data_IF_019717467376
#
_entry.id   IF_019717467376
#
_cell.length_a   1.000
_cell.length_b   1.000
_cell.length_c   1.000
_cell.angle_alpha   90.00
_cell.angle_beta   90.00
_cell.angle_gamma   90.00
#
_symmetry.space_group_name_H-M   'P 1'
#
loop_
_entity.id
_entity.type
_entity.pdbx_description
1 polymer ?
#
# COMPACT_ATOMS: atom_id res chain seq x y z
N UNK A 1 -26.22 15.08 1.03
CA UNK A 1 -25.01 14.30 0.94
C UNK A 1 -24.61 13.01 1.18
N UNK A 2 -24.44 11.87 1.38
CA UNK A 2 -23.44 11.33 2.31
C UNK A 2 -22.67 11.69 2.99
N UNK A 3 -22.72 11.00 4.15
CA UNK A 3 -21.61 11.36 5.27
C UNK A 3 -20.28 10.68 4.58
N UNK A 4 -20.49 9.36 4.39
CA UNK A 4 -19.06 8.47 3.53
C UNK A 4 -19.04 8.31 2.19
N UNK A 5 -18.21 8.51 1.52
CA UNK A 5 -17.88 7.77 0.54
C UNK A 5 -17.47 6.53 0.19
N UNK A 6 -17.48 5.53 0.14
CA UNK A 6 -16.88 3.93 -0.01
C UNK A 6 -16.26 3.94 -1.22
N UNK A 7 -14.92 3.59 -1.75
CA UNK A 7 -14.23 3.95 -2.91
C UNK A 7 -14.35 2.32 -3.14
N UNK A 8 -14.17 1.72 -4.24
CA UNK A 8 -13.80 0.38 -4.25
C UNK A 8 -13.43 0.06 -5.89
N UNK A 9 -12.16 0.11 -6.08
CA UNK A 9 -11.25 -0.37 -7.29
C UNK A 9 -11.91 -1.56 -7.79
N UNK A 10 -12.34 -2.31 -9.18
CA UNK A 10 -12.74 -3.47 -9.67
C UNK A 10 -11.74 -3.69 -10.61
N UNK A 11 -11.08 -5.02 -10.48
CA UNK A 11 -10.41 -5.57 -11.99
C UNK A 11 -10.47 -7.06 -11.60
N UNK A 12 -11.10 -7.98 -12.69
CA UNK A 12 -11.08 -9.08 -12.87
C UNK A 12 -11.35 -9.76 -11.54
N UNK A 13 -11.93 -9.57 -10.84
CA UNK A 13 -13.16 -9.91 -8.89
C UNK A 13 -14.06 -10.77 -9.02
N UNK A 14 -14.48 -11.12 -10.45
CA UNK A 14 -15.65 -11.88 -10.19
C UNK A 14 -16.46 -12.95 -9.31
N UNK A 15 -15.06 -13.85 -8.60
CA UNK A 15 -15.44 -14.33 -7.99
C UNK A 15 -15.88 -14.09 -6.04
N UNK A 16 -15.48 -12.98 -5.88
CA UNK A 16 -15.05 -12.12 -5.26
C UNK A 16 -16.10 -11.26 -4.76
N UNK A 17 -16.67 -10.25 -5.85
CA UNK A 17 -17.12 -8.77 -6.07
C UNK A 17 -18.91 -8.98 -5.37
N UNK A 18 -19.16 -9.84 -5.29
CA UNK A 18 -20.75 -10.01 -4.81
C UNK A 18 -20.33 -9.99 -3.20
N UNK A 19 -19.55 -10.72 -2.55
CA UNK A 19 -19.54 -10.53 -1.19
C UNK A 19 -18.26 -9.01 -0.71
N UNK A 20 -17.65 -8.90 -1.25
CA UNK A 20 -17.48 -7.21 -1.28
C UNK A 20 -18.98 -6.91 -1.41
N UNK A 21 -19.80 -5.95 -2.19
CA UNK A 21 -20.71 -5.27 -2.22
C UNK A 21 -21.85 -5.35 -1.52
N UNK A 22 -22.26 -7.20 -1.06
CA UNK A 22 -23.10 -7.52 0.04
C UNK A 22 -22.76 -6.81 1.55
N UNK A 23 -21.57 -7.16 1.32
CA UNK A 23 -21.18 -6.66 2.49
C UNK A 23 -21.51 -5.02 3.34
N UNK A 24 -20.79 -4.40 2.18
CA UNK A 24 -21.38 -3.26 2.42
C UNK A 24 -22.57 -2.63 2.54
N UNK A 25 -23.63 -2.94 1.42
CA UNK A 25 -25.04 -2.71 1.67
C UNK A 25 -25.55 -2.98 2.52
N UNK A 26 -25.21 -4.06 3.49
CA UNK A 26 -25.39 -4.47 4.99
C UNK A 26 -25.48 -3.58 6.31
N UNK A 27 -24.41 -2.72 5.78
CA UNK A 27 -23.46 -1.96 6.71
C UNK A 27 -25.05 -1.41 7.60
N UNK A 28 -24.92 -1.22 8.58
CA UNK A 28 -25.52 -0.69 9.78
C UNK A 28 -25.44 1.07 9.98
N UNK A 29 -24.83 1.33 9.46
CA UNK A 29 -24.95 3.00 9.06
C UNK A 29 -25.07 3.05 7.67
N UNK A 30 -26.04 3.90 7.05
CA UNK A 30 -26.96 3.86 6.31
C UNK A 30 -26.63 5.21 5.30
N UNK A 31 -25.86 6.12 5.82
CA UNK A 31 -25.54 7.85 5.15
C UNK A 31 -24.28 7.64 4.35
N UNK A 32 -24.05 6.65 3.57
CA UNK A 32 -22.99 6.52 2.27
C UNK A 32 -23.71 6.43 0.87
N UNK A 33 -22.79 6.74 -0.13
CA UNK A 33 -22.75 6.34 -1.28
C UNK A 33 -21.14 5.29 -1.31
N UNK A 34 -21.57 4.24 -2.73
CA UNK A 34 -20.50 3.62 -3.38
C UNK A 34 -19.84 3.82 -4.51
N UNK A 35 -18.69 3.85 -4.86
CA UNK A 35 -18.22 4.57 -6.06
C UNK A 35 -17.36 2.97 -6.31
N UNK A 36 -18.17 2.23 -7.60
CA UNK A 36 -17.71 1.03 -7.68
C UNK A 36 -16.55 1.78 -9.23
N UNK A 37 -15.29 1.66 -9.59
CA UNK A 37 -14.20 1.50 -10.05
C UNK A 37 -13.90 0.68 -10.97
N UNK A 38 -14.49 0.34 -11.94
CA UNK A 38 -13.53 -0.71 -13.43
C UNK A 38 -12.84 -0.25 -13.71
N UNK A 39 -11.77 -0.80 -13.31
CA UNK A 39 -10.47 -0.54 -14.44
C UNK A 39 -10.06 -1.40 -15.45
N UNK A 40 -11.28 -1.22 -16.31
CA UNK A 40 -11.20 -2.20 -17.50
C UNK A 40 -11.32 -3.49 -17.15
N UNK A 41 -12.08 -4.32 -16.35
CA UNK A 41 -11.61 -6.19 -16.14
C UNK A 41 -12.57 -6.72 -17.44
N UNK A 42 -11.98 -7.79 -17.67
CA UNK A 42 -12.00 -8.43 -18.69
C UNK A 42 -12.71 -9.55 -18.41
N UNK A 43 -13.36 -9.96 -16.89
CA UNK A 43 -14.42 -11.09 -16.65
C UNK A 43 -15.74 -10.42 -16.40
N UNK A 44 -16.42 -10.84 -15.82
CA UNK A 44 -17.83 -10.50 -15.85
C UNK A 44 -17.92 -9.27 -14.44
N UNK A 45 -16.71 -8.73 -14.23
CA UNK A 45 -17.25 -8.03 -13.06
C UNK A 45 -17.73 -6.30 -12.82
N UNK A 46 -17.00 -5.89 -14.53
CA UNK A 46 -17.82 -4.79 -14.42
C UNK A 46 -19.27 -4.70 -15.09
N UNK A 47 -20.25 -6.21 -15.26
CA UNK A 47 -21.43 -6.31 -16.02
C UNK A 47 -22.33 -6.66 -14.25
N UNK A 48 -21.41 -7.13 -13.02
CA UNK A 48 -21.76 -7.56 -12.07
C UNK A 48 -21.67 -6.22 -11.05
N UNK A 49 -20.73 -5.10 -11.23
CA UNK A 49 -20.75 -3.94 -10.64
C UNK A 49 -22.61 -2.69 -11.12
N UNK A 50 -22.57 -2.97 -12.66
CA UNK A 50 -24.02 -2.57 -13.12
C UNK A 50 -25.49 -2.97 -12.70
N UNK A 51 -25.40 -4.35 -12.58
CA UNK A 51 -26.35 -5.31 -12.21
C UNK A 51 -26.78 -4.65 -10.29
N UNK A 52 -25.71 -4.23 -9.67
CA UNK A 52 -26.11 -3.75 -8.54
C UNK A 52 -26.15 -1.93 -8.28
N UNK A 53 -25.88 -1.01 -9.23
CA UNK A 53 -26.27 -0.08 -9.41
C UNK A 53 -27.20 0.31 -10.11
N UNK A 54 -27.86 -0.67 -10.81
CA UNK A 54 -29.44 -1.21 -11.08
C UNK A 54 -30.41 -1.15 -10.02
N UNK A 55 -30.01 -1.74 -8.76
CA UNK A 55 -30.25 -2.29 -7.85
C UNK A 55 -30.81 -1.47 -6.47
N UNK A 56 -29.60 -0.59 -6.25
CA UNK A 56 -29.58 0.26 -5.28
C UNK A 56 -28.95 1.53 -5.38
N UNK A 57 -29.59 2.48 -5.65
CA UNK A 57 -29.26 4.22 -6.02
C UNK A 57 -28.24 4.84 -5.13
N UNK A 58 -27.09 3.71 -4.19
CA UNK A 58 -26.28 4.59 -3.79
C UNK A 58 -25.54 4.15 -4.20
N UNK A 59 -25.10 3.18 -5.30
CA UNK A 59 -24.08 3.01 -5.97
C UNK A 59 -24.16 3.44 -7.28
N UNK A 60 -23.15 3.77 -7.51
CA UNK A 60 -22.54 4.69 -9.02
C UNK A 60 -21.04 3.76 -9.50
N UNK A 61 -21.64 3.73 -10.68
CA UNK A 61 -20.06 2.54 -11.23
C UNK A 61 -19.51 3.57 -12.15
N UNK A 62 -18.29 3.46 -12.29
CA UNK A 62 -17.57 4.43 -13.19
C UNK A 62 -16.78 3.27 -14.11
N UNK A 63 -16.90 3.09 -15.29
CA UNK A 63 -15.75 2.12 -16.58
C UNK A 63 -14.70 3.18 -17.03
N UNK A 64 -13.18 2.59 -16.54
CA UNK A 64 -11.99 3.39 -17.67
C UNK A 64 -11.10 2.07 -18.54
N UNK A 65 -10.71 2.52 -19.44
CA UNK A 65 -9.32 1.58 -19.44
C UNK A 65 -8.57 0.94 -18.30
N UNK A 66 -7.94 0.04 -18.72
CA UNK A 66 -7.29 -0.43 -17.93
C UNK A 66 -5.74 0.71 -17.65
N UNK A 67 -5.79 1.14 -15.82
CA UNK A 67 -4.79 2.27 -15.85
C UNK A 67 -3.93 1.87 -14.38
N UNK A 68 -4.45 1.03 -13.47
CA UNK A 68 -3.79 0.46 -13.05
C UNK A 68 -5.18 1.16 -11.29
N UNK A 69 -4.87 -0.19 -10.35
CA UNK A 69 -5.44 0.73 -9.04
C UNK A 69 -5.54 2.22 -8.18
N UNK A 70 -4.09 2.87 -8.57
CA UNK A 70 -3.82 4.16 -8.16
C UNK A 70 -4.99 5.27 -9.20
N UNK A 71 -4.93 5.06 -10.23
CA UNK A 71 -5.82 5.62 -11.48
C UNK A 71 -7.45 4.85 -10.60
N UNK A 72 -7.64 3.99 -10.54
CA UNK A 72 -8.89 3.92 -10.63
C UNK A 72 -9.45 4.66 -8.83
N UNK A 73 -8.52 4.33 -7.82
CA UNK A 73 -8.69 5.02 -6.45
C UNK A 73 -8.88 6.47 -6.71
N UNK A 74 -7.91 6.96 -7.71
CA UNK A 74 -8.05 8.71 -7.67
C UNK A 74 -9.19 8.91 -8.60
N UNK A 75 -9.26 7.89 -9.52
CA UNK A 75 -11.12 8.47 -10.62
C UNK A 75 -12.47 8.43 -9.11
N UNK A 76 -12.30 7.34 -8.13
CA UNK A 76 -13.16 7.11 -7.18
C UNK A 76 -13.34 8.51 -6.51
N UNK A 77 -11.99 9.05 -5.84
CA UNK A 77 -11.56 10.45 -5.18
C UNK A 77 -12.15 11.73 -5.37
N UNK A 78 -11.84 11.47 -6.75
CA UNK A 78 -12.14 12.99 -7.75
C UNK A 78 -14.01 12.81 -7.88
N UNK A 79 -14.71 11.78 -7.62
CA UNK A 79 -16.18 11.23 -8.17
C UNK A 79 -16.79 11.43 -6.36
N UNK A 80 -16.03 11.24 -5.67
CA UNK A 80 -16.72 11.25 -4.46
C UNK A 80 -17.07 12.87 -3.36
N UNK A 81 -18.54 12.28 -2.96
CA UNK A 81 -19.10 13.16 -2.85
C UNK A 81 -19.54 13.62 -1.03
N UNK A 82 -19.12 12.38 -0.60
CA UNK A 82 -18.60 12.38 1.27
C UNK A 82 -18.04 13.54 1.75
N UNK A 83 -18.79 13.28 2.86
CA UNK A 83 -17.61 14.42 3.70
C UNK A 83 -16.32 13.90 4.28
N UNK A 84 -16.55 12.58 4.41
CA UNK A 84 -15.22 11.41 4.29
C UNK A 84 -15.35 10.24 3.35
N UNK A 85 -14.22 9.61 3.29
CA UNK A 85 -13.73 8.55 2.55
C UNK A 85 -12.77 7.44 2.72
N UNK A 86 -13.69 6.25 2.74
CA UNK A 86 -12.98 4.92 2.91
C UNK A 86 -12.88 3.95 2.04
N UNK A 87 -11.60 3.07 1.70
CA UNK A 87 -11.61 2.54 0.62
C UNK A 87 -11.95 0.93 1.01
N UNK A 88 -12.54 0.54 -0.16
CA UNK A 88 -12.68 -1.34 0.36
C UNK A 88 -12.24 -2.33 -0.69
N UNK A 89 -11.02 -3.23 -0.79
CA UNK A 89 -10.78 -3.71 -1.64
C UNK A 89 -11.30 -4.82 -2.12
N UNK A 90 -11.65 -5.13 -3.68
CA UNK A 90 -13.04 -5.56 -4.44
C UNK A 90 -12.70 -7.32 -3.63
N UNK A 91 -12.00 -7.99 -3.57
CA UNK A 91 -11.77 -8.90 -3.00
C UNK A 91 -11.45 -9.11 -1.50
N UNK A 92 -12.11 -8.10 -0.56
CA UNK A 92 -12.30 -8.02 0.37
C UNK A 92 -13.81 -7.67 1.15
N UNK A 93 -13.83 -8.05 2.32
CA UNK A 93 -15.57 -7.52 2.43
C UNK A 93 -15.41 -6.93 3.70
N UNK A 94 -16.48 -6.44 4.76
CA UNK A 94 -16.37 -5.70 6.26
C UNK A 94 -17.56 -6.21 6.82
N UNK A 95 -17.80 -6.33 8.24
CA UNK A 95 -18.27 -6.89 9.16
C UNK A 95 -19.57 -5.52 9.08
N UNK A 96 -20.79 -5.82 9.68
CA UNK A 96 -22.03 -5.23 9.54
C UNK A 96 -21.91 -3.93 10.24
N UNK A 97 -20.92 -3.38 11.20
CA UNK A 97 -20.85 -2.49 12.11
C UNK A 97 -19.77 -1.83 11.62
N UNK A 98 -18.88 -1.98 10.51
CA UNK A 98 -17.44 -1.53 10.11
C UNK A 98 -17.56 0.14 10.20
N UNK A 99 -18.79 0.34 9.03
CA UNK A 99 -19.00 2.10 9.05
C UNK A 99 -19.15 2.76 10.22
N UNK A 100 -20.14 2.35 11.03
CA UNK A 100 -20.87 2.54 12.16
C UNK A 100 -19.90 2.97 13.19
N UNK A 101 -18.76 2.10 13.40
CA UNK A 101 -17.57 2.13 14.23
C UNK A 101 -16.55 3.69 14.27
N UNK A 102 -16.23 3.37 13.00
CA UNK A 102 -15.37 4.46 12.39
C UNK A 102 -16.03 5.92 12.87
N UNK A 103 -17.52 6.16 12.07
CA UNK A 103 -18.33 7.01 12.27
C UNK A 103 -18.71 7.04 14.09
N UNK A 104 -18.62 6.54 14.58
CA UNK A 104 -18.44 6.75 16.47
C UNK A 104 -17.21 7.25 16.63
N UNK A 105 -16.32 7.19 16.20
CA UNK A 105 -15.04 7.54 16.54
C UNK A 105 -14.49 8.86 15.90
N UNK A 106 -15.08 9.43 14.81
CA UNK A 106 -15.19 10.33 14.79
C UNK A 106 -16.39 11.57 15.59
N UNK A 107 -17.19 11.23 15.67
CA UNK A 107 -18.34 12.09 17.04
C UNK A 107 -17.69 12.27 18.01
N UNK A 108 -16.76 11.12 18.57
CA UNK A 108 -16.42 11.59 19.61
C UNK A 108 -15.01 12.46 19.79
N UNK A 109 -14.70 13.17 18.18
CA UNK A 109 -13.71 13.71 17.93
C UNK A 109 -13.89 15.45 17.51
N UNK A 110 -15.32 15.40 17.43
CA UNK A 110 -15.52 16.68 16.80
C UNK A 110 -15.98 16.90 15.17
N UNK A 111 -15.62 15.36 14.89
CA UNK A 111 -15.75 15.65 13.61
C UNK A 111 -14.05 16.28 12.67
N UNK A 112 -13.08 16.11 13.48
CA UNK A 112 -11.73 16.99 13.28
C UNK A 112 -11.29 16.33 11.77
N UNK A 113 -10.45 17.01 11.37
CA UNK A 113 -9.49 16.34 10.41
C UNK A 113 -8.80 15.37 10.43
N UNK A 114 -8.93 14.31 11.43
CA UNK A 114 -8.17 13.04 11.81
C UNK A 114 -8.46 11.76 10.51
N UNK A 115 -6.91 11.00 11.25
CA UNK A 115 -6.80 9.52 10.52
C UNK A 115 -7.79 8.95 11.43
N UNK A 116 -8.65 7.59 10.74
CA UNK A 116 -9.58 6.72 11.91
C UNK A 116 -8.87 5.77 11.14
N UNK A 117 -8.21 5.06 12.27
CA UNK A 117 -7.67 3.24 11.69
C UNK A 117 -8.56 2.48 12.70
N UNK A 118 -8.91 1.25 12.05
CA UNK A 118 -9.44 -0.08 12.55
C UNK A 118 -8.60 -1.34 12.77
N UNK A 119 -8.31 -1.92 13.45
CA UNK A 119 -7.99 -3.27 13.63
C UNK A 119 -8.51 -4.24 12.38
N UNK A 120 -8.54 -5.42 11.80
CA UNK A 120 -8.78 -6.08 10.76
C UNK A 120 -8.46 -7.49 11.27
N UNK A 121 -8.91 -8.66 10.19
CA UNK A 121 -8.66 -9.48 10.62
C UNK A 121 -7.99 -10.20 9.16
N UNK A 122 -7.39 -11.03 9.03
CA UNK A 122 -6.08 -12.03 8.08
C UNK A 122 -7.30 -13.38 8.09
N UNK A 123 -8.14 -13.64 6.82
CA UNK A 123 -9.12 -14.31 6.57
C UNK A 123 -8.02 -15.39 5.43
N UNK A 124 -8.09 -16.45 6.05
CA UNK A 124 -7.12 -17.32 5.19
C UNK A 124 -8.45 -18.64 5.10
N UNK A 125 -7.93 -19.50 3.86
CA UNK A 125 -8.85 -20.46 3.76
C UNK A 125 -9.55 -21.42 4.77
N UNK A 126 -8.50 -21.62 5.50
CA UNK A 126 -8.68 -22.35 7.04
C UNK A 126 -8.73 -22.18 7.92
N UNK A 127 -8.49 -20.57 8.54
CA UNK A 127 -8.34 -20.07 9.64
C UNK A 127 -8.31 -18.21 9.49
N UNK A 128 -8.74 -17.71 10.47
CA UNK A 128 -9.08 -16.52 10.55
C UNK A 128 -7.84 -16.06 11.93
N UNK A 129 -7.01 -14.97 11.26
CA UNK A 129 -6.05 -14.43 12.39
C UNK A 129 -6.28 -13.28 12.60
N UNK A 130 -7.22 -12.96 13.41
CA UNK A 130 -7.15 -10.73 14.18
C UNK A 130 -5.41 -10.23 13.93
N UNK A 131 -5.52 -9.29 13.45
CA UNK A 131 -4.69 -7.90 13.81
C UNK A 131 -4.80 -7.66 15.15
N UNK A 132 -4.47 -7.44 16.03
CA UNK A 132 -4.31 -6.74 17.68
C UNK A 132 -3.55 -5.37 17.32
N UNK A 133 -4.16 -4.39 17.77
CA UNK A 133 -3.46 -3.05 17.91
C UNK A 133 -4.15 -2.53 19.00
N UNK A 134 -3.95 -1.87 20.28
CA UNK A 134 -4.20 -0.90 21.06
C UNK A 134 -4.97 0.08 20.63
N UNK A 135 -5.82 0.41 21.07
CA UNK A 135 -6.18 1.64 21.39
C UNK A 135 -5.73 2.91 21.64
N UNK A 136 -5.14 3.76 20.78
CA UNK A 136 -4.13 4.79 20.60
C UNK A 136 -4.41 6.04 19.60
N UNK A 137 -3.93 7.08 20.68
CA UNK A 137 -4.76 8.83 20.09
C UNK A 137 -3.25 9.10 19.96
N UNK A 138 -3.03 9.22 18.81
CA UNK A 138 -1.75 10.52 18.23
C UNK A 138 -1.68 11.70 17.65
N UNK A 139 -1.32 12.87 18.39
CA UNK A 139 -1.30 14.30 18.29
C UNK A 139 -0.12 14.23 17.19
N UNK A 140 -0.10 15.68 16.16
CA UNK A 140 0.85 15.65 15.46
C UNK A 140 2.42 15.77 16.23
N UNK A 141 2.21 16.30 17.44
CA UNK A 141 3.97 15.92 17.63
C UNK A 141 4.32 14.21 18.05
N UNK A 142 3.27 13.36 18.26
CA UNK A 142 3.56 11.46 18.48
C UNK A 142 3.84 11.18 16.53
N UNK A 143 3.52 12.28 15.93
CA UNK A 143 3.21 10.96 14.11
C UNK A 143 5.02 10.64 13.50
N UNK A 144 5.71 11.18 15.00
CA UNK A 144 7.21 10.24 14.46
C UNK A 144 7.21 8.82 14.55
N UNK A 145 6.38 8.34 15.55
CA UNK A 145 5.93 6.85 15.76
C UNK A 145 5.64 6.37 14.50
N UNK A 146 4.73 6.72 13.80
CA UNK A 146 4.55 6.12 12.49
C UNK A 146 5.40 6.12 11.55
N UNK A 147 6.87 6.57 11.65
CA UNK A 147 7.97 6.18 11.09
C UNK A 147 9.18 4.99 12.17
N UNK A 148 8.87 5.30 12.92
CA UNK A 148 9.41 4.47 14.07
C UNK A 148 9.04 3.48 14.64
N UNK A 149 7.84 3.12 14.83
CA UNK A 149 6.99 2.08 15.02
C UNK A 149 6.31 1.29 14.50
N UNK A 150 5.88 1.79 13.41
CA UNK A 150 4.25 1.19 12.60
C UNK A 150 4.44 1.13 11.49
N UNK A 151 5.76 1.75 10.51
CA UNK A 151 6.17 1.91 9.40
C UNK A 151 6.07 0.38 8.47
N UNK A 152 6.61 -0.61 9.44
CA UNK A 152 6.79 -1.96 8.69
C UNK A 152 5.94 -2.98 8.44
N UNK A 153 4.56 -2.18 9.31
CA UNK A 153 3.21 -3.01 9.40
C UNK A 153 2.06 -2.71 8.75
N UNK A 154 1.26 -3.64 8.99
CA UNK A 154 -0.29 -3.26 8.67
C UNK A 154 -0.94 -2.46 8.90
N UNK A 155 -0.50 -1.20 9.17
CA UNK A 155 -1.28 0.24 9.54
C UNK A 155 -1.00 1.16 8.11
N UNK A 156 -0.33 0.97 7.23
CA UNK A 156 -0.29 1.50 6.00
C UNK A 156 -0.82 1.04 5.07
N UNK A 157 -1.80 0.36 5.45
CA UNK A 157 -2.77 -0.02 4.24
C UNK A 157 -3.60 1.15 4.01
N UNK A 158 -4.07 1.08 2.54
CA UNK A 158 -5.55 2.20 2.47
C UNK A 158 -6.95 2.20 3.46
N UNK A 159 -7.16 0.56 3.49
CA UNK A 159 -8.16 0.24 3.86
C UNK A 159 -8.19 -0.12 5.21
N UNK A 160 -9.42 -0.39 6.05
CA UNK A 160 -9.51 -0.10 6.78
C UNK A 160 -9.71 1.11 8.43
N UNK A 161 -9.28 2.21 7.22
CA UNK A 161 -9.43 3.77 7.69
C UNK A 161 -10.55 4.45 7.25
N UNK A 162 -10.66 5.73 7.65
CA UNK A 162 -11.32 7.22 7.51
C UNK A 162 -10.90 8.11 7.53
N UNK A 163 -11.21 8.82 6.06
CA UNK A 163 -10.25 9.76 5.76
C UNK A 163 -11.12 11.16 5.76
N UNK A 164 -10.70 12.48 5.63
CA UNK A 164 -11.20 13.39 5.69
C UNK A 164 -11.53 13.93 4.53
N UNK A 165 -12.32 13.69 3.86
CA UNK A 165 -12.02 14.17 2.03
C UNK A 165 -11.76 15.64 2.21
N UNK A 166 -11.85 17.00 2.48
CA UNK A 166 -11.55 18.09 2.34
C UNK A 166 -10.11 18.56 2.86
N UNK A 167 -9.51 17.37 3.44
CA UNK A 167 -8.26 17.39 3.19
C UNK A 167 -7.20 16.78 2.33
N UNK A 168 -7.90 15.74 1.59
CA UNK A 168 -7.13 15.16 0.56
C UNK A 168 -7.26 16.01 -0.71
N UNK A 169 -8.75 17.12 -0.72
CA UNK A 169 -8.71 17.70 -1.75
C UNK A 169 -8.13 18.89 -1.58
N UNK A 170 -8.03 19.93 -0.29
CA UNK A 170 -7.16 21.12 0.15
C UNK A 170 -5.37 21.00 0.01
N UNK A 171 -5.03 19.72 0.15
CA UNK A 171 -3.93 19.20 0.04
C UNK A 171 -3.30 18.77 -0.97
N UNK A 172 -4.08 18.55 -1.93
CA UNK A 172 -3.69 17.37 -3.44
C UNK A 172 -3.25 16.21 -3.09
N UNK A 173 -3.72 15.40 -2.17
CA UNK A 173 -2.97 14.20 -1.62
C UNK A 173 -4.15 13.02 -3.03
N UNK A 174 -2.76 12.46 -3.14
CA UNK A 174 -3.74 11.18 -4.51
C UNK A 174 -2.62 9.87 -4.75
N UNK A 175 -2.98 9.06 -5.10
CA UNK A 175 -2.66 8.24 -5.47
C UNK A 175 -1.61 8.17 -6.27
N UNK A 176 -0.32 8.00 -6.58
CA UNK A 176 0.63 7.93 -7.73
C UNK A 176 1.01 6.46 -8.86
N UNK A 177 -0.22 7.47 -10.01
CA UNK A 177 -0.51 6.35 -11.17
C UNK A 177 0.54 4.88 -11.34
N UNK A 178 1.94 5.89 -11.46
CA UNK A 178 2.79 4.81 -12.02
C UNK A 178 3.58 4.12 -10.90
N UNK A 179 2.77 4.15 -9.50
CA UNK A 179 3.41 2.84 -8.58
C UNK A 179 2.08 2.18 -8.07
N UNK A 180 2.18 0.96 -8.43
CA UNK A 180 1.30 -0.14 -8.46
C UNK A 180 1.32 -1.25 -7.23
N UNK A 181 2.50 -0.82 -6.67
CA UNK A 181 2.69 -1.50 -5.08
C UNK A 181 3.19 -0.19 -4.16
N UNK A 182 2.65 -0.59 -2.69
CA UNK A 182 3.39 0.66 -1.71
C UNK A 182 2.31 1.79 -1.84
N UNK A 183 1.63 1.77 -2.73
CA UNK A 183 0.80 3.28 -3.25
C UNK A 183 0.22 3.39 -1.92
N UNK A 184 -0.36 3.19 -1.22
CA UNK A 184 -1.29 2.50 -0.54
C UNK A 184 -0.33 3.80 1.04
N UNK A 185 0.76 2.67 1.08
CA UNK A 185 1.84 4.03 2.10
C UNK A 185 1.76 4.96 1.84
N UNK A 186 2.46 5.50 0.70
CA UNK A 186 2.72 6.68 0.05
C UNK A 186 1.50 7.69 0.57
N UNK A 187 0.16 7.63 -0.02
CA UNK A 187 -0.77 7.75 -0.01
C UNK A 187 -1.22 8.11 1.61
N UNK A 188 -1.14 6.82 2.85
CA UNK A 188 -1.31 7.45 4.07
C UNK A 188 -0.31 8.17 4.68
N UNK A 189 1.13 8.04 4.17
CA UNK A 189 2.09 8.73 5.08
C UNK A 189 1.66 10.58 4.40
N UNK A 190 0.99 10.33 2.63
CA UNK A 190 0.89 11.97 2.95
C UNK A 190 -0.27 12.40 3.39
N UNK A 191 -1.20 12.01 3.31
CA UNK A 191 -2.46 12.28 4.47
C UNK A 191 -1.82 12.67 5.81
N UNK A 192 -1.51 11.87 6.35
CA UNK A 192 -0.67 11.85 7.87
C UNK A 192 -0.14 13.46 8.04
N UNK A 193 0.84 13.96 7.11
CA UNK A 193 1.38 15.04 7.10
C UNK A 193 0.83 16.17 7.64
N UNK A 194 -0.36 16.07 6.99
CA UNK A 194 -1.66 17.29 8.14
C UNK A 194 -2.60 16.94 8.04
N UNK A 195 -3.07 15.77 8.55
CA UNK A 195 -3.96 15.62 10.01
C UNK A 195 -3.84 16.36 11.27
N UNK A 196 -4.80 16.30 11.71
CA UNK A 196 -4.71 16.96 13.21
C UNK A 196 -4.36 15.66 14.24
N UNK A 197 -5.28 14.69 13.90
CA UNK A 197 -4.53 13.66 15.00
C UNK A 197 -4.79 11.96 13.83
N UNK A 198 -4.51 11.36 14.74
CA UNK A 198 -4.68 9.73 14.29
C UNK A 198 -4.85 8.81 15.45
N UNK A 199 -6.16 8.23 15.32
CA UNK A 199 -7.09 7.48 16.34
C UNK A 199 -6.62 5.78 15.74
N UNK A 200 -6.47 5.01 16.66
CA UNK A 200 -6.32 3.93 16.32
C UNK A 200 -7.34 2.99 17.12
N UNK A 201 -8.04 1.95 16.77
CA UNK A 201 -8.56 1.38 17.35
C UNK A 201 -8.83 0.07 17.18
N UNK A 202 -8.62 -1.18 18.58
CA UNK A 202 -8.90 -2.56 18.15
C UNK A 202 -10.02 -3.31 17.91
N UNK A 203 -11.12 -2.43 17.02
CA UNK A 203 -12.00 -3.17 16.04
C UNK A 203 -11.75 -3.83 15.13
N UNK A 204 -12.10 -5.43 15.13
CA UNK A 204 -11.94 -6.04 14.11
C UNK A 204 -12.73 -6.22 12.83
N UNK A 205 -12.89 -5.17 12.27
CA UNK A 205 -14.41 -5.12 11.35
C UNK A 205 -14.00 -5.29 10.14
N UNK A 206 -12.67 -5.26 9.39
CA UNK A 206 -12.14 -5.23 8.00
C UNK A 206 -11.84 -6.79 7.85
N UNK A 207 -12.14 -7.27 6.90
CA UNK A 207 -11.84 -8.76 6.61
C UNK A 207 -10.96 -8.66 5.31
N UNK A 208 -9.75 -8.95 5.63
CA UNK A 208 -8.66 -9.25 4.54
C UNK A 208 -8.60 -10.56 3.66
N UNK A 209 -8.61 -10.40 2.82
CA UNK A 209 -9.39 -12.45 2.00
C UNK A 209 -7.30 -12.58 1.54
N UNK A 210 -7.04 -13.15 2.55
CA UNK A 210 -5.54 -14.20 1.78
C UNK A 210 -5.45 -15.60 1.02
N UNK A 211 -5.09 -14.86 -0.21
CA UNK A 211 -4.92 -16.04 -1.61
C UNK A 211 -3.65 -16.90 -1.28
N UNK A 212 -3.83 -18.01 -1.21
CA UNK A 212 -2.63 -18.65 -1.58
C UNK A 212 -1.46 -18.91 -2.97
N UNK A 213 -2.57 -18.04 -3.89
CA UNK A 213 -1.93 -17.61 -5.12
C UNK A 213 -0.92 -16.85 -4.93
N UNK A 214 0.05 -16.75 -5.84
CA UNK A 214 1.62 -16.44 -5.93
C UNK A 214 1.98 -15.31 -6.73
N UNK A 215 0.60 -15.07 -7.54
CA UNK A 215 0.51 -14.07 -8.56
C UNK A 215 -0.39 -12.54 -7.90
N UNK A 216 -0.24 -12.28 -6.41
CA UNK A 216 -0.74 -11.16 -6.41
C UNK A 216 0.01 -9.63 -6.60
N UNK A 217 -0.84 -8.87 -6.54
CA UNK A 217 -0.04 -7.48 -7.32
C UNK A 217 1.44 -7.05 -5.94
N UNK A 218 0.77 -7.65 -4.51
CA UNK A 218 2.32 -7.58 -3.76
C UNK A 218 3.75 -8.32 -3.94
N UNK A 219 3.36 -9.43 -4.92
CA UNK A 219 3.88 -10.32 -5.13
C UNK A 219 5.20 -10.25 -6.57
N UNK A 220 4.27 -9.44 -7.15
CA UNK A 220 4.72 -9.30 -8.14
C UNK A 220 6.06 -8.31 -8.36
N UNK A 221 7.04 -8.17 -9.29
CA UNK A 221 8.49 -7.56 -9.61
C UNK A 221 7.63 -6.72 -10.74
N UNK A 222 8.28 -5.46 -10.86
CA UNK A 222 7.73 -4.75 -12.25
C UNK A 222 8.97 -4.67 -12.40
N UNK A 223 8.80 -3.34 -13.63
CA UNK A 223 10.37 -2.99 -14.23
C UNK A 223 11.02 -2.52 -13.35
N UNK A 224 12.71 -2.34 -13.33
CA UNK A 224 13.31 -1.84 -12.75
C UNK A 224 13.24 -0.41 -12.55
N UNK A 225 12.48 1.13 -13.76
CA UNK A 225 12.17 1.58 -13.45
C UNK A 225 10.89 2.25 -12.75
N UNK A 226 10.10 1.19 -12.51
CA UNK A 226 9.28 1.27 -11.46
C UNK A 226 9.17 1.15 -10.12
N UNK A 227 9.90 0.25 -9.95
CA UNK A 227 10.42 -0.65 -8.79
C UNK A 227 11.72 1.02 -8.02
N UNK A 228 12.21 1.41 -8.72
CA UNK A 228 13.33 2.32 -8.41
C UNK A 228 12.59 3.45 -8.03
N UNK A 229 11.31 3.94 -8.83
CA UNK A 229 10.11 5.31 -8.70
C UNK A 229 9.65 4.53 -7.29
N UNK A 230 9.46 4.22 -7.22
CA UNK A 230 8.83 3.15 -5.67
C UNK A 230 9.93 3.91 -4.60
N UNK A 231 10.69 3.49 -4.59
CA UNK A 231 11.92 3.52 -3.84
C UNK A 231 12.37 4.71 -3.12
N UNK A 232 12.14 5.32 -4.47
CA UNK A 232 12.87 6.73 -4.57
C UNK A 232 11.23 7.50 -3.79
N UNK A 233 10.68 7.77 -4.10
CA UNK A 233 9.11 8.48 -3.36
C UNK A 233 9.26 7.91 -1.88
N UNK A 234 9.51 6.80 -1.33
CA UNK A 234 9.56 6.66 -0.21
C UNK A 234 10.39 6.89 0.40
N UNK A 235 11.35 7.08 0.35
CA UNK A 235 12.84 7.88 0.37
C UNK A 235 12.90 8.74 1.02
N UNK A 236 12.33 9.71 -0.12
CA UNK A 236 11.81 11.00 -0.38
C UNK A 236 11.09 11.58 0.85
N UNK A 237 9.64 10.71 1.14
CA UNK A 237 8.98 10.89 2.47
C UNK A 237 9.63 10.67 4.13
N UNK A 238 10.01 9.78 3.89
CA UNK A 238 11.51 9.05 4.95
C UNK A 238 12.15 10.24 5.46
N UNK A 239 13.38 10.71 4.28
CA UNK A 239 14.08 12.01 4.49
C UNK A 239 13.28 13.26 5.67
N UNK A 240 11.91 14.01 4.63
CA UNK A 240 11.09 14.70 4.81
C UNK A 240 10.68 14.46 6.73
N UNK A 241 10.18 13.69 6.70
CA UNK A 241 9.33 13.28 8.23
C UNK A 241 10.79 13.13 9.49
N UNK A 242 11.56 12.52 9.00
CA UNK A 242 12.90 12.51 9.58
C UNK A 242 13.80 13.89 9.97
N UNK A 243 13.68 14.89 9.10
CA UNK A 243 14.06 16.15 9.00
C UNK A 243 12.81 16.88 10.12
N UNK A 244 12.02 16.82 9.88
CA UNK A 244 10.80 17.57 10.22
C UNK A 244 10.54 17.43 11.84
N UNK A 245 10.44 16.21 12.36
CA UNK A 245 10.33 15.87 13.52
C UNK A 245 11.99 15.08 14.15
N UNK A 246 12.85 16.17 13.28
CA UNK A 246 14.22 16.22 13.87
C UNK A 246 14.61 14.20 14.76
N UNK A 247 14.01 13.17 13.80
CA UNK A 247 14.44 11.63 14.40
C UNK A 247 15.56 11.07 14.03
N UNK A 248 15.99 10.71 15.10
CA UNK A 248 17.83 10.05 15.16
C UNK A 248 17.75 8.84 14.43
N UNK A 249 18.86 8.90 13.66
CA UNK A 249 19.07 7.95 12.72
C UNK A 249 19.12 6.08 13.57
N UNK A 250 19.19 6.41 14.52
CA UNK A 250 19.37 4.90 15.44
C UNK A 250 17.41 4.67 15.54
N UNK A 251 16.68 5.55 15.75
CA UNK A 251 15.49 5.34 15.94
C UNK A 251 14.65 5.00 14.35
N UNK A 252 15.32 4.90 13.10
CA UNK A 252 14.83 4.80 11.82
C UNK A 252 14.99 3.03 11.73
N UNK A 253 15.56 2.63 12.48
CA UNK A 253 15.41 1.65 12.12
C UNK A 253 14.47 0.37 11.59
N UNK A 254 13.59 0.73 12.04
CA UNK A 254 12.10 0.01 11.29
C UNK A 254 11.79 0.76 9.23
N UNK A 255 12.23 1.87 9.25
CA UNK A 255 12.23 2.66 8.60
C UNK A 255 13.00 2.08 7.12
N UNK A 256 14.13 1.63 8.10
CA UNK A 256 15.39 1.57 6.75
C UNK A 256 15.04 -0.14 6.50
N UNK A 257 14.26 -0.82 7.14
CA UNK A 257 14.10 -1.87 7.00
C UNK A 257 13.14 -2.29 5.99
N UNK A 258 11.97 -1.45 6.08
CA UNK A 258 10.98 -1.28 5.32
C UNK A 258 11.55 -0.87 3.66
N UNK A 259 12.45 0.33 3.89
CA UNK A 259 13.60 0.69 2.64
C UNK A 259 14.36 -0.43 1.80
N UNK A 260 14.56 -1.77 2.66
CA UNK A 260 15.87 -2.61 2.71
C UNK A 260 15.12 -3.31 1.28
N UNK A 261 13.62 -3.78 2.01
CA UNK A 261 12.91 -4.63 0.96
C UNK A 261 12.38 -4.29 -0.39
N UNK A 262 12.11 -2.65 -0.75
CA UNK A 262 11.81 -1.80 -1.56
C UNK A 262 13.32 -1.60 -2.34
N UNK A 263 14.59 -1.43 -1.92
CA UNK A 263 15.60 -1.84 -2.33
C UNK A 263 15.82 -3.13 -2.96
N UNK A 264 15.54 -4.14 -2.20
CA UNK A 264 15.70 -5.70 -2.92
C UNK A 264 14.95 -5.82 -3.60
N UNK A 265 13.72 -5.22 -3.97
CA UNK A 265 12.70 -5.36 -5.53
C UNK A 265 13.67 -4.58 -6.30
N UNK A 266 13.64 -3.53 -6.14
CA UNK A 266 15.30 -2.77 -7.09
C UNK A 266 15.74 -3.86 -7.83
N UNK A 267 16.72 -4.21 -7.09
CA UNK A 267 17.63 -5.05 -7.62
C UNK A 267 17.37 -6.31 -8.40
N UNK A 268 16.31 -7.19 -7.77
CA UNK A 268 15.45 -8.11 -8.79
C UNK A 268 14.91 -7.50 -9.71
N UNK A 269 14.22 -6.45 -9.84
CA UNK A 269 13.41 -6.59 -10.94
C UNK A 269 14.81 -6.43 -12.60
N UNK A 270 16.17 -5.82 -12.08
CA UNK A 270 17.10 -6.02 -13.01
C UNK A 270 17.42 -7.64 -13.59
N UNK A 271 17.12 -8.59 -12.52
CA UNK A 271 17.84 -10.00 -13.21
C UNK A 271 16.08 -11.45 -13.11
N UNK A 272 15.06 -10.30 -12.81
CA UNK A 272 13.70 -10.86 -13.06
C UNK A 272 13.90 -11.42 -14.28
N UNK A 273 13.55 -12.83 -14.54
CA UNK A 273 13.12 -13.56 -15.77
C UNK A 273 11.94 -12.92 -16.56
N UNK A 274 11.33 -12.16 -16.51
CA UNK A 274 10.40 -11.36 -16.88
C UNK A 274 10.69 -10.12 -17.64
N UNK A 275 11.84 -9.34 -16.79
CA UNK A 275 12.92 -8.30 -17.82
C UNK A 275 13.57 -8.29 -18.43
N UNK A 276 14.24 -10.04 -18.46
CA UNK A 276 15.15 -10.09 -19.85
C UNK A 276 16.18 -9.33 -20.28
N UNK A 277 16.65 -8.19 -19.03
CA UNK A 277 17.52 -7.21 -19.51
C UNK A 277 18.59 -7.59 -20.16
N UNK A 278 19.73 -7.41 -21.21
CA UNK A 278 20.88 -7.61 -22.03
C UNK A 278 22.11 -7.24 -21.06
N UNK A 279 23.24 -7.73 -20.76
CA UNK A 279 24.18 -7.41 -20.28
C UNK A 279 24.89 -5.65 -20.06
N UNK A 280 24.53 -5.15 -20.97
CA UNK A 280 24.65 -4.05 -21.21
C UNK A 280 23.68 -3.07 -20.41
N UNK A 281 22.65 -3.46 -20.89
CA UNK A 281 21.33 -2.74 -19.60
C UNK A 281 20.96 -2.86 -18.33
N UNK A 282 21.61 -4.01 -17.80
CA UNK A 282 21.79 -4.42 -16.72
C UNK A 282 22.81 -3.18 -15.78
N UNK A 283 24.16 -3.52 -16.61
CA UNK A 283 25.26 -2.69 -16.46
C UNK A 283 25.17 -0.99 -16.23
N UNK A 284 24.15 -0.79 -17.08
CA UNK A 284 23.50 0.55 -17.21
C UNK A 284 22.86 0.82 -15.85
N UNK A 285 21.64 0.21 -15.42
CA UNK A 285 20.79 -0.02 -14.63
C UNK A 285 22.09 0.16 -13.05
N UNK A 286 22.77 -0.28 -12.68
CA UNK A 286 23.81 -0.41 -11.69
C UNK A 286 24.52 0.53 -11.45
N UNK A 287 24.86 0.90 -13.08
CA UNK A 287 25.82 2.27 -12.58
C UNK A 287 24.86 3.63 -12.09
N UNK A 288 23.50 3.49 -12.66
CA UNK A 288 22.57 4.84 -12.12
C UNK A 288 22.04 4.61 -10.79
N UNK A 289 22.20 3.49 -10.42
CA UNK A 289 21.98 3.39 -8.86
C UNK A 289 23.21 3.56 -8.29
N UNK A 290 24.32 3.23 -8.35
CA UNK A 290 25.49 3.41 -7.55
C UNK A 290 26.05 4.95 -7.66
N UNK A 291 25.59 5.80 -9.14
CA UNK A 291 26.59 6.76 -9.38
C UNK A 291 26.32 7.74 -8.20
N UNK A 292 25.30 7.96 -8.11
CA UNK A 292 24.90 9.31 -6.72
C UNK A 292 24.45 8.55 -5.75
N UNK A 293 23.91 7.73 -5.16
CA UNK A 293 23.40 6.83 -3.94
C UNK A 293 24.02 6.02 -3.18
N UNK A 294 25.80 6.06 -2.98
CA UNK A 294 26.26 5.40 -2.33
C UNK A 294 26.51 5.41 -1.00
N UNK A 295 26.18 6.99 -0.04
CA UNK A 295 25.62 6.69 0.64
C UNK A 295 24.31 6.46 1.70
N UNK A 296 23.44 6.68 0.45
CA UNK A 296 21.73 6.18 0.97
C UNK A 296 21.73 3.91 0.51
N UNK A 297 22.54 3.67 -0.19
CA UNK A 297 22.81 2.50 -0.21
C UNK A 297 23.19 1.25 0.98
N UNK A 298 24.45 2.81 1.57
CA UNK A 298 24.92 1.89 2.98
C UNK A 298 23.53 2.09 3.95
N UNK A 299 22.68 3.04 4.17
CA UNK A 299 21.41 3.15 4.98
C UNK A 299 20.63 2.05 4.56
N UNK A 300 20.00 2.31 3.13
CA UNK A 300 19.47 1.66 2.88
C UNK A 300 19.04 -0.28 2.23
N UNK A 301 20.26 -0.50 2.53
CA UNK A 301 20.39 -1.88 2.04
C UNK A 301 20.99 -2.42 3.89
N UNK A 302 20.45 -2.82 4.21
CA UNK A 302 20.40 -3.98 5.21
C UNK A 302 20.33 -5.41 5.36
N UNK A 303 21.72 -6.44 5.50
CA UNK A 303 21.89 -7.37 4.91
C UNK A 303 21.27 -8.13 6.20
N UNK A 304 20.02 -9.17 5.64
CA UNK A 304 20.14 -10.12 6.73
C UNK A 304 20.85 -11.46 6.72
N UNK A 305 21.54 -11.55 5.64
CA UNK A 305 22.03 -13.12 5.49
C UNK A 305 23.40 -12.53 4.77
N UNK A 306 24.84 -13.76 4.56
CA UNK A 306 25.49 -12.95 4.46
C UNK A 306 25.75 -13.33 2.51
N UNK A 307 24.96 -13.71 2.09
CA UNK A 307 24.89 -13.61 0.86
C UNK A 307 24.51 -11.90 0.70
N UNK A 308 23.51 -11.57 1.50
CA UNK A 308 23.21 -9.61 0.90
C UNK A 308 24.83 -8.92 1.37
N UNK A 309 25.03 -9.53 2.70
CA UNK A 309 26.29 -8.99 2.82
C UNK A 309 27.61 -8.94 1.61
N UNK A 310 28.12 -10.34 1.31
CA UNK A 310 28.89 -9.78 -0.22
C UNK A 310 28.22 -9.08 -1.38
N UNK A 311 27.19 -8.97 -1.70
CA UNK A 311 26.40 -8.11 -2.31
C UNK A 311 26.08 -6.96 -1.90
N UNK A 312 26.38 -6.30 -1.26
CA UNK A 312 26.21 -5.30 -0.21
C UNK A 312 27.74 -4.65 -0.76
N UNK A 313 28.47 -5.26 -0.36
CA UNK A 313 29.93 -4.87 -0.42
C UNK A 313 30.26 -4.66 -1.82
N UNK A 314 30.23 -5.98 -2.83
CA UNK A 314 30.01 -6.02 -4.18
C UNK A 314 29.66 -4.90 -5.14
N UNK A 315 28.42 -4.43 -4.51
CA UNK A 315 27.69 -3.11 -4.85
C UNK A 315 28.53 -1.67 -4.77
N UNK A 316 29.16 -1.68 -3.40
CA UNK A 316 29.31 -0.29 -2.89
C UNK A 316 30.71 -0.03 -3.09
N UNK A 317 31.90 -1.21 -3.40
CA UNK A 317 32.88 -1.37 -3.26
C UNK A 317 33.88 -1.92 -4.37
N UNK A 318 33.37 -2.58 -5.14
CA UNK A 318 33.37 -3.17 -6.57
C UNK A 318 33.21 -2.68 -7.68
N UNK A 319 33.27 -3.16 -8.58
CA UNK A 319 32.76 -3.25 -9.90
C UNK A 319 31.26 -3.51 -9.92
N UNK A 320 30.79 -2.67 -10.79
CA UNK A 320 28.87 -3.38 -10.98
C UNK A 320 29.38 -4.53 -12.50
N UNK A 321 30.13 -5.09 -12.53
CA UNK A 321 30.48 -6.23 -13.41
C UNK A 321 30.71 -7.30 -12.39
N UNK A 322 31.79 -6.56 -11.20
CA UNK A 322 31.29 -8.65 -10.34
C UNK A 322 30.03 -8.31 -9.57
N UNK A 323 28.99 -7.02 -9.12
CA UNK A 323 28.17 -7.88 -8.75
C UNK A 323 26.87 -8.33 -9.77
N UNK A 324 27.31 -7.85 -10.68
CA UNK A 324 26.49 -9.33 -11.50
C UNK A 324 26.44 -10.21 -11.87
N UNK A 325 27.63 -10.71 -11.95
CA UNK A 325 28.55 -11.78 -12.11
C UNK A 325 27.25 -12.48 -10.51
N UNK A 326 27.63 -12.15 -9.46
CA UNK A 326 27.29 -12.50 -7.86
C UNK A 326 25.85 -12.98 -8.35
N UNK A 327 25.52 -11.39 -8.48
CA UNK A 327 23.80 -12.03 -8.53
C UNK A 327 23.31 -12.49 -9.80
N UNK A 328 24.30 -12.96 -10.80
CA UNK A 328 23.64 -14.05 -11.89
C UNK A 328 23.82 -15.19 -11.50
N UNK A 329 25.12 -15.87 -10.19
CA UNK A 329 25.42 -17.29 -9.49
C UNK A 329 23.99 -17.06 -8.94
N UNK A 330 23.56 -16.45 -8.23
CA UNK A 330 22.68 -16.58 -6.47
C UNK A 330 21.49 -16.77 -7.60
N UNK A 331 21.05 -16.30 -8.98
CA UNK A 331 19.81 -16.45 -9.63
C UNK A 331 19.83 -17.67 -9.88
N UNK A 332 21.14 -18.49 -9.98
CA UNK A 332 20.96 -19.60 -10.45
C UNK A 332 20.97 -20.48 -9.57
N UNK A 333 21.12 -20.68 -8.54
CA UNK A 333 20.65 -21.46 -7.32
C UNK A 333 19.64 -20.82 -6.76
N UNK A 334 18.18 -20.65 -7.22
CA UNK A 334 17.50 -20.99 -7.02
C UNK A 334 17.22 -20.16 -5.89
N UNK A 335 17.36 -18.58 -5.70
CA UNK A 335 17.55 -17.33 -4.98
C UNK A 335 16.57 -17.07 -4.19
N UNK A 336 15.38 -17.53 -4.49
CA UNK A 336 14.14 -17.05 -4.17
C UNK A 336 14.25 -17.01 -2.35
N UNK A 337 14.81 -17.57 -2.07
CA UNK A 337 14.57 -17.87 -0.64
C UNK A 337 15.86 -17.23 0.31
N UNK A 338 16.40 -16.56 -0.47
CA UNK A 338 17.51 -16.20 0.45
C UNK A 338 17.45 -14.24 0.63
N UNK A 339 15.90 -13.52 0.00
CA UNK A 339 15.78 -12.30 0.18
C UNK A 339 14.22 -12.41 1.25
N UNK A 340 14.47 -13.17 2.02
CA UNK A 340 13.29 -13.36 3.25
C UNK A 340 12.12 -13.24 2.69
N UNK A 341 11.63 -13.59 1.46
CA UNK A 341 10.29 -13.85 0.65
C UNK A 341 10.21 -15.37 1.36
N UNK A 342 9.64 -15.62 2.11
CA UNK A 342 8.74 -16.98 2.84
C UNK A 342 7.51 -17.30 2.11
N UNK A 343 8.26 -17.32 0.44
CA UNK A 343 6.67 -17.89 0.12
C UNK A 343 6.40 -19.53 0.89
N UNK A 344 5.56 -19.21 1.85
CA UNK A 344 4.98 -20.46 2.35
C UNK A 344 3.73 -20.99 1.44
#
# INVERSE_FOLDING_TARGET
MPVISIIVPVYNVEKYIHQCIDSILLQTFTDFEVLLVDDGASDHSGSICDEYAHRDSRIRVFHQENAGVSVARNKGLCEAIGEYVTFVDSDDWIKPDYLNELYKCLLERNRGKGLILGSFEWVYPTRILPVSVEDMLLYHADFYRLITEFICGRMMYVWGKLFNRELIISKKIAFIPDVSCFEDMLFVLDYCCYADYILIKSNYNYCYRVSYSTDTLSSRINSYECELSICREFLLRLKLYQDYYAIADAEMQNAWRTITVLFHKVILAIYCHKNQYSYSKRIRYLRELTLNNRNEIKRMFLPAYLADKIAKYLLLYCSNVCFDIWMRFLYKINFRRMFGHKTN
#
